data_IF_236997307382
#
_entry.id   IF_236997307382
#
_cell.length_a   1.000
_cell.length_b   1.000
_cell.length_c   1.000
_cell.angle_alpha   90.00
_cell.angle_beta   90.00
_cell.angle_gamma   90.00
#
_symmetry.space_group_name_H-M   'P 1'
#
loop_
_entity.id
_entity.type
_entity.pdbx_description
1 polymer ?
#
# COMPACT_ATOMS: atom_id res chain seq x y z
N UNK A 1 -15.90 36.87 2.19
CA UNK A 1 -15.26 36.04 1.05
C UNK A 1 -13.69 36.23 1.32
N UNK A 2 -12.78 35.43 1.73
CA UNK A 2 -11.51 35.09 1.27
C UNK A 2 -11.65 34.09 0.66
N UNK A 3 -11.06 33.68 -0.45
CA UNK A 3 -10.44 32.42 -1.37
C UNK A 3 -8.98 31.77 -0.37
N UNK A 4 -9.65 30.71 0.13
CA UNK A 4 -8.80 29.24 0.68
C UNK A 4 -8.43 29.20 -0.35
N UNK A 5 -7.06 29.82 -0.65
CA UNK A 5 -6.04 29.03 -2.03
C UNK A 5 -5.85 28.11 -1.51
N UNK A 6 -6.25 27.05 -2.00
CA UNK A 6 -5.66 25.46 -2.16
C UNK A 6 -4.31 25.42 -2.84
N UNK A 7 -3.54 25.61 -2.06
CA UNK A 7 -1.94 25.00 -2.41
C UNK A 7 -2.09 23.56 -2.41
N UNK A 8 -2.09 23.30 -3.83
CA UNK A 8 -2.44 21.52 -4.21
C UNK A 8 -1.03 21.18 -3.76
N UNK A 9 -0.83 21.11 -2.32
CA UNK A 9 0.00 19.76 -2.08
C UNK A 9 -0.31 18.79 -2.11
N UNK A 10 0.54 18.00 -3.26
CA UNK A 10 0.57 16.85 -3.75
C UNK A 10 1.04 15.74 -2.66
N UNK A 11 0.06 15.49 -1.90
CA UNK A 11 0.40 14.28 -0.70
C UNK A 11 -0.34 13.17 -0.82
N UNK A 12 0.27 12.31 -1.59
CA UNK A 12 0.06 10.81 -1.77
C UNK A 12 -0.95 10.41 -0.84
N UNK A 13 -0.24 10.42 0.52
CA UNK A 13 -1.16 9.98 1.86
C UNK A 13 -2.40 9.76 1.72
N UNK A 14 -2.95 11.52 1.07
CA UNK A 14 -4.33 11.33 1.01
C UNK A 14 -5.10 10.78 0.01
N UNK A 15 -4.19 10.97 -1.16
CA UNK A 15 -4.89 10.16 -2.35
C UNK A 15 -4.98 8.87 -2.35
N UNK A 16 -4.08 8.05 -1.32
CA UNK A 16 -4.35 6.64 -1.05
C UNK A 16 -5.74 7.01 0.34
N UNK A 17 -5.23 7.65 0.86
CA UNK A 17 -6.59 7.15 1.63
C UNK A 17 -8.06 7.93 1.53
N UNK A 18 -8.18 8.31 0.39
CA UNK A 18 -9.44 8.44 -0.73
C UNK A 18 -9.61 7.48 -0.78
N UNK A 19 -9.37 6.82 -1.35
CA UNK A 19 -9.96 5.45 -2.26
C UNK A 19 -10.45 4.69 -1.07
N UNK A 20 -11.91 4.74 -1.75
CA UNK A 20 -13.30 4.02 -1.19
C UNK A 20 -13.14 2.61 -2.17
N UNK A 21 -12.79 2.00 -2.23
CA UNK A 21 -12.67 0.53 -3.02
C UNK A 21 -11.10 -0.04 -2.23
N UNK A 22 -11.10 -2.22 -2.56
CA UNK A 22 -10.00 -2.93 -2.00
C UNK A 22 -8.79 -2.33 -2.61
N UNK A 23 -8.05 -2.21 -2.29
CA UNK A 23 -6.38 -2.16 -3.01
C UNK A 23 -5.83 -3.40 -2.20
N UNK A 24 -5.56 -3.92 -4.01
CA UNK A 24 -5.01 -5.46 -3.98
C UNK A 24 -3.30 -5.05 -3.69
N UNK A 25 -2.55 -5.80 -3.33
CA UNK A 25 -1.47 -6.09 -3.66
C UNK A 25 -0.77 -7.03 -4.52
N UNK A 26 -0.68 -6.50 -5.95
CA UNK A 26 0.09 -6.92 -6.91
C UNK A 26 0.99 -8.00 -7.19
N UNK A 27 1.95 -6.92 -6.41
CA UNK A 27 3.65 -7.07 -6.85
C UNK A 27 4.17 -7.07 -5.11
N UNK A 28 5.16 -7.28 -4.90
CA UNK A 28 6.28 -7.09 -3.85
C UNK A 28 7.65 -7.42 -4.07
N UNK A 29 8.59 -7.03 -3.47
CA UNK A 29 9.72 -7.43 -3.79
C UNK A 29 10.01 -8.84 -2.96
N UNK A 30 10.54 -9.58 -3.47
CA UNK A 30 10.83 -11.18 -2.92
C UNK A 30 11.63 -11.11 -1.36
N UNK A 31 12.92 -10.26 -1.45
CA UNK A 31 13.50 -9.68 0.05
C UNK A 31 12.89 -8.85 0.48
N UNK A 32 11.64 -8.70 1.33
CA UNK A 32 11.02 -7.93 2.01
C UNK A 32 11.04 -8.63 3.62
N UNK A 33 11.30 -7.91 4.64
CA UNK A 33 11.51 -8.75 6.14
C UNK A 33 10.14 -7.82 6.73
N UNK A 34 9.34 -6.67 5.90
CA UNK A 34 8.36 -6.53 6.76
C UNK A 34 7.09 -6.71 6.49
N UNK A 35 7.04 -6.99 5.07
CA UNK A 35 5.84 -7.63 4.41
C UNK A 35 5.45 -9.10 4.59
N UNK A 36 4.53 -9.51 4.41
CA UNK A 36 4.67 -11.24 4.79
C UNK A 36 4.12 -11.78 3.45
N UNK A 37 4.61 -12.90 3.79
CA UNK A 37 4.72 -14.15 2.38
C UNK A 37 3.57 -14.36 2.13
N UNK A 38 2.28 -14.05 2.53
CA UNK A 38 0.89 -14.23 2.26
C UNK A 38 0.71 -14.17 0.74
N UNK A 39 -0.23 -14.54 -0.09
CA UNK A 39 -1.22 -14.64 -1.09
C UNK A 39 -2.16 -13.76 -1.09
N UNK A 40 -3.13 -12.97 -1.96
CA UNK A 40 -4.47 -12.38 -1.96
C UNK A 40 -4.47 -10.88 -0.64
N UNK A 41 -3.32 -10.39 -0.74
CA UNK A 41 -3.03 -9.38 0.11
C UNK A 41 -4.07 -8.07 -0.37
N UNK A 42 -4.83 -7.60 0.67
CA UNK A 42 -5.87 -6.73 0.19
C UNK A 42 -5.99 -6.01 1.38
N UNK A 43 -6.63 -4.91 1.41
CA UNK A 43 -6.94 -3.52 2.32
C UNK A 43 -8.09 -3.29 2.01
N UNK A 44 -8.64 -2.41 2.68
CA UNK A 44 -10.14 -1.46 2.21
C UNK A 44 -10.39 -0.71 3.34
N UNK A 45 -10.53 0.40 3.33
CA UNK A 45 -11.07 1.61 4.25
C UNK A 45 -12.21 1.39 4.65
N UNK A 46 -12.36 1.18 6.35
CA UNK A 46 -13.73 1.08 6.49
C UNK A 46 -14.31 2.57 7.19
N UNK A 47 -13.18 3.28 7.54
CA UNK A 47 -13.57 5.01 8.26
C UNK A 47 -12.78 5.40 8.90
N UNK A 48 -13.24 7.01 8.63
CA UNK A 48 -11.87 7.59 9.34
C UNK A 48 -12.06 7.97 10.79
N UNK A 49 -11.40 7.52 11.77
CA UNK A 49 -10.82 7.66 13.09
C UNK A 49 -10.90 9.07 14.00
N UNK A 50 -10.32 9.64 12.88
CA UNK A 50 -10.01 11.02 13.75
C UNK A 50 -8.35 11.28 13.22
N UNK A 51 -8.05 12.70 13.42
CA UNK A 51 -6.56 13.27 13.03
C UNK A 51 -6.13 12.91 11.88
N UNK A 52 -5.02 12.13 12.19
CA UNK A 52 -3.90 11.25 10.96
C UNK A 52 -4.83 9.73 10.95
N UNK A 53 -5.64 8.90 11.50
CA UNK A 53 -5.83 7.83 11.69
C UNK A 53 -7.57 6.98 10.91
N UNK A 54 -7.32 6.18 10.45
CA UNK A 54 -8.28 5.50 9.64
C UNK A 54 -8.41 4.29 9.98
N UNK A 55 -9.41 3.54 10.08
CA UNK A 55 -9.45 2.10 10.29
C UNK A 55 -9.13 1.19 9.15
N UNK A 56 -8.85 0.08 9.06
CA UNK A 56 -8.81 -0.67 7.43
C UNK A 56 -9.00 -2.07 7.41
N UNK A 57 -9.72 -2.77 7.12
CA UNK A 57 -9.87 -4.09 6.99
C UNK A 57 -8.48 -4.75 6.31
N UNK A 58 -8.12 -5.44 6.81
CA UNK A 58 -6.67 -6.67 5.74
C UNK A 58 -6.95 -7.61 5.62
N UNK A 59 -7.48 -8.60 4.41
CA UNK A 59 -7.25 -9.85 4.06
C UNK A 59 -5.60 -10.38 3.82
N UNK A 60 -5.65 -11.67 3.71
CA UNK A 60 -4.49 -12.05 3.37
C UNK A 60 -5.16 -13.82 2.97
N UNK A 61 -4.52 -14.34 1.99
CA UNK A 61 -4.61 -16.17 1.83
C UNK A 61 -3.35 -16.68 2.42
N UNK A 62 -3.38 -17.44 3.14
CA UNK A 62 -2.12 -18.67 3.18
C UNK A 62 -1.41 -18.96 2.14
N UNK A 63 -0.17 -19.14 1.76
CA UNK A 63 0.24 -20.01 0.12
C UNK A 63 0.05 -21.24 0.29
N UNK A 64 -0.04 -22.37 1.27
CA UNK A 64 -0.66 -23.32 1.44
C UNK A 64 -2.27 -23.76 1.35
N UNK A 65 -2.70 -23.29 1.55
CA UNK A 65 -4.44 -22.74 2.44
C UNK A 65 -5.37 -22.44 1.06
N UNK A 66 -5.71 -23.50 -0.15
CA UNK A 66 -6.38 -22.44 -0.53
C UNK A 66 -7.59 -21.86 -0.80
N UNK A 67 -8.15 -21.98 0.18
CA UNK A 67 -9.68 -21.58 0.16
C UNK A 67 -9.73 -20.86 1.98
N UNK A 68 -8.74 -20.87 2.17
CA UNK A 68 -8.70 -19.59 3.67
C UNK A 68 -8.26 -18.69 3.59
N UNK A 69 -9.11 -18.00 4.06
CA UNK A 69 -8.91 -15.91 3.80
C UNK A 69 -8.92 -15.60 5.24
N UNK A 70 -7.83 -14.82 5.69
CA UNK A 70 -7.87 -14.37 7.28
C UNK A 70 -8.01 -12.62 6.83
N UNK A 71 -9.23 -12.27 7.71
CA UNK A 71 -8.94 -10.70 7.91
C UNK A 71 -8.88 -10.22 9.22
N UNK A 72 -8.43 -9.19 9.52
CA UNK A 72 -8.65 -8.33 10.40
C UNK A 72 -8.55 -7.03 10.38
N UNK A 73 -8.67 -6.09 11.88
CA UNK A 73 -8.88 -4.89 11.53
C UNK A 73 -7.70 -4.43 12.15
N UNK A 74 -7.12 -3.38 11.34
CA UNK A 74 -6.03 -2.75 12.03
C UNK A 74 -6.30 -0.91 11.80
N UNK A 75 -5.33 -0.29 12.56
CA UNK A 75 -5.30 1.20 12.51
C UNK A 75 -4.55 1.48 11.39
N UNK A 76 -5.00 2.24 10.35
CA UNK A 76 -3.77 2.44 9.56
C UNK A 76 -3.83 4.34 10.24
N UNK A 77 -2.39 4.44 10.56
CA UNK A 77 -1.53 5.97 10.40
C UNK A 77 -1.28 6.57 9.47
N UNK A 78 -1.20 7.96 9.82
CA UNK A 78 -0.19 8.73 8.57
C UNK A 78 0.29 9.71 8.85
N UNK A 79 1.73 10.14 8.50
CA UNK A 79 2.63 10.68 9.12
C UNK A 79 3.50 11.63 7.71
N UNK A 80 4.22 12.30 8.74
CA UNK A 80 5.21 13.39 7.44
C UNK A 80 6.74 12.58 7.95
N UNK A 81 6.82 11.72 6.44
CA UNK A 81 8.33 11.20 6.46
C UNK A 81 9.41 12.21 6.59
N UNK A 82 10.32 12.48 7.67
CA UNK A 82 11.64 13.22 7.40
C UNK A 82 12.45 12.36 6.50
N UNK A 83 13.00 13.27 5.36
CA UNK A 83 14.13 12.99 4.27
C UNK A 83 15.42 12.49 5.05
N UNK A 84 15.85 11.38 5.04
CA UNK A 84 17.46 11.43 5.47
C UNK A 84 18.58 12.52 4.56
N UNK A 85 18.02 12.64 3.58
CA UNK A 85 18.59 13.58 2.77
C UNK A 85 17.95 15.31 2.57
N UNK A 86 18.38 16.16 3.30
CA UNK A 86 18.38 17.61 3.69
C UNK A 86 16.59 17.96 3.41
N UNK A 87 16.29 19.11 3.26
CA UNK A 87 15.19 20.03 3.59
C UNK A 87 14.02 19.75 3.07
N UNK A 88 13.80 18.70 2.04
CA UNK A 88 12.67 18.45 1.37
C UNK A 88 11.72 17.59 2.07
N UNK A 89 10.92 18.15 2.94
CA UNK A 89 9.87 17.40 3.23
C UNK A 89 8.91 16.37 2.41
N UNK A 90 9.03 15.78 1.99
CA UNK A 90 7.79 15.10 1.60
C UNK A 90 7.69 13.99 2.43
N UNK A 91 6.02 14.59 3.11
CA UNK A 91 4.87 13.82 3.41
C UNK A 91 5.12 12.52 2.60
N UNK A 92 3.83 11.51 3.04
CA UNK A 92 3.53 10.46 2.50
C UNK A 92 4.21 9.07 3.32
N UNK A 93 3.90 8.97 4.64
CA UNK A 93 4.12 7.82 4.75
C UNK A 93 2.59 7.22 6.02
N UNK A 94 2.76 5.84 5.49
CA UNK A 94 1.74 4.95 6.66
C UNK A 94 1.93 4.17 7.03
N UNK A 95 1.20 4.07 8.53
CA UNK A 95 1.69 2.70 8.63
C UNK A 95 0.57 1.90 9.44
N UNK A 96 0.52 0.56 9.63
CA UNK A 96 -0.42 -0.29 9.47
C UNK A 96 0.18 -1.53 9.67
N UNK A 97 -0.59 -2.37 10.16
CA UNK A 97 -0.37 -3.67 10.56
C UNK A 97 -0.80 -5.20 9.56
N UNK A 98 0.26 -5.23 9.21
CA UNK A 98 0.10 -6.38 7.56
C UNK A 98 -0.61 -7.93 7.98
N UNK A 99 -0.34 -8.54 9.32
CA UNK A 99 -1.04 -9.46 9.63
C UNK A 99 -1.22 -9.47 11.48
N UNK A 100 -2.62 -10.07 11.42
CA UNK A 100 -2.99 -10.01 12.62
C UNK A 100 -1.71 -10.19 13.56
N UNK A 101 -1.84 -9.80 15.03
CA UNK A 101 -1.05 -9.97 15.75
C UNK A 101 0.77 -9.27 15.78
N UNK A 102 0.67 -9.34 14.18
CA UNK A 102 2.45 -8.55 14.01
C UNK A 102 2.53 -7.24 14.29
N UNK A 103 3.59 -6.83 14.29
CA UNK A 103 3.88 -5.23 14.49
C UNK A 103 3.21 -4.42 13.34
N UNK A 104 2.79 -3.26 13.93
CA UNK A 104 3.02 -1.68 13.04
C UNK A 104 4.10 -1.92 11.93
N UNK A 105 3.29 -1.73 10.91
CA UNK A 105 4.40 -1.54 9.53
C UNK A 105 5.22 -0.13 8.76
N UNK A 106 5.89 0.36 9.06
CA UNK A 106 5.56 1.88 8.51
C UNK A 106 6.17 1.70 6.65
N UNK A 107 5.59 2.22 6.18
CA UNK A 107 5.62 2.26 4.33
C UNK A 107 5.45 3.69 3.79
N UNK A 108 6.51 3.90 3.30
CA UNK A 108 6.38 5.11 2.47
C UNK A 108 5.74 5.36 1.09
N UNK A 109 5.43 6.23 0.65
CA UNK A 109 4.46 6.14 -0.35
C UNK A 109 5.38 6.98 -1.26
N UNK A 110 5.77 5.91 -2.00
CA UNK A 110 6.57 6.37 -3.31
C UNK A 110 5.40 6.78 -4.93
N UNK A 111 4.74 6.23 -4.66
CA UNK A 111 3.66 7.22 -5.86
C UNK A 111 2.41 6.29 -5.44
N UNK A 112 1.64 7.37 -5.66
CA UNK A 112 0.05 7.48 -5.60
C UNK A 112 -0.62 7.68 -6.74
N UNK A 113 -1.91 6.91 -8.02
CA UNK A 113 -2.13 7.41 -8.61
C UNK A 113 -4.13 6.76 -8.88
N UNK A 114 -4.69 7.72 -7.97
CA UNK A 114 -5.91 7.16 -7.76
C UNK A 114 -6.59 7.10 -9.31
N UNK A 115 -6.46 7.86 -10.13
CA UNK A 115 -7.15 7.41 -11.20
C UNK A 115 -6.98 6.38 -11.74
N UNK A 116 -6.11 6.07 -11.87
CA UNK A 116 -5.05 4.80 -12.86
C UNK A 116 -4.82 3.88 -11.74
N UNK A 117 -5.61 3.83 -10.43
CA UNK A 117 -5.64 2.99 -9.48
C UNK A 117 -4.62 2.82 -9.00
N UNK A 118 -3.14 2.83 -8.79
CA UNK A 118 -2.16 2.34 -9.09
C UNK A 118 -1.06 2.80 -7.88
N UNK A 119 -0.61 2.19 -6.54
CA UNK A 119 0.27 2.52 -5.74
C UNK A 119 1.08 2.12 -5.48
N UNK A 120 1.93 2.68 -4.95
CA UNK A 120 3.63 1.66 -4.46
C UNK A 120 4.46 2.72 -3.06
N UNK A 121 3.92 1.30 -2.51
CA UNK A 121 5.04 1.82 -0.74
C UNK A 121 5.71 1.13 -0.95
N UNK A 122 6.93 1.58 -0.39
CA UNK A 122 8.28 1.36 0.03
C UNK A 122 8.62 1.27 1.40
N UNK A 123 9.28 0.28 1.78
CA UNK A 123 9.32 -0.37 3.40
C UNK A 123 11.21 -0.41 3.47
N UNK A 124 11.75 -0.11 4.49
CA UNK A 124 13.09 -0.41 4.55
C UNK A 124 13.36 -1.77 5.67
N UNK A 125 14.02 -2.61 5.41
CA UNK A 125 14.15 -3.69 6.01
C UNK A 125 15.04 -3.75 7.12
N UNK A 126 15.51 -4.03 8.02
CA UNK A 126 17.22 -4.13 8.72
C UNK A 126 18.29 -4.97 7.85
N UNK A 127 17.82 -5.82 7.17
CA UNK A 127 18.52 -6.73 6.28
C UNK A 127 18.85 -6.43 4.60
N UNK A 128 17.07 -6.17 4.39
CA UNK A 128 16.89 -6.29 2.99
C UNK A 128 16.80 -5.16 2.08
N UNK A 129 17.22 -4.28 2.84
CA UNK A 129 17.44 -2.86 2.67
C UNK A 129 16.27 -2.13 2.03
N UNK A 130 15.90 -1.85 0.78
CA UNK A 130 14.55 -0.89 0.32
C UNK A 130 13.58 -2.39 -0.31
N UNK A 131 12.56 -2.26 -0.09
CA UNK A 131 11.52 -3.41 -0.64
C UNK A 131 10.43 -2.60 -0.84
N UNK A 132 9.86 -3.27 -2.04
CA UNK A 132 8.76 -2.56 -2.25
C UNK A 132 7.28 -3.43 -2.39
N UNK A 133 6.32 -2.49 -2.75
CA UNK A 133 4.53 -3.58 -2.36
C UNK A 133 3.92 -2.19 -3.62
N UNK A 134 3.53 -2.97 -4.85
CA UNK A 134 2.87 -1.90 -6.05
C UNK A 134 1.57 -2.71 -5.75
N UNK A 135 0.77 -1.08 -5.26
CA UNK A 135 -1.09 -1.86 -4.99
C UNK A 135 -1.68 -1.76 -6.11
N UNK A 136 -2.86 -2.28 -6.79
CA UNK A 136 -3.91 -1.68 -7.45
C UNK A 136 -5.52 -1.94 -6.73
N UNK A 137 -6.27 -0.63 -7.40
CA UNK A 137 -7.45 -0.87 -6.95
C UNK A 137 -8.14 -1.91 -7.80
N UNK A 138 -9.31 -2.51 -6.59
CA UNK A 138 -10.24 -3.77 -7.28
C UNK A 138 -10.86 -3.05 -8.68
N UNK A 139 -11.19 -1.96 -9.10
CA UNK A 139 -10.94 -1.91 -10.37
C UNK A 139 -10.52 -2.02 -12.06
N UNK A 140 -8.93 -1.96 -10.69
CA UNK A 140 -7.94 -2.22 -12.09
C UNK A 140 -7.04 -3.39 -11.90
N UNK A 141 -7.51 -3.70 -10.82
CA UNK A 141 -5.77 -5.01 -10.89
C UNK A 141 -6.34 -6.39 -11.76
N UNK A 142 -7.05 -6.28 -12.36
CA UNK A 142 -7.72 -7.57 -13.17
C UNK A 142 -7.06 -7.12 -14.58
N UNK A 143 -6.77 -5.92 -14.67
CA UNK A 143 -5.81 -4.95 -16.03
C UNK A 143 -4.32 -4.99 -16.01
N UNK A 144 -4.09 -4.84 -17.08
CA UNK A 144 -2.36 -4.23 -16.83
C UNK A 144 -2.39 -3.39 -16.04
N UNK A 145 -0.96 -3.34 -14.89
CA UNK A 145 -0.39 -2.24 -14.22
C UNK A 145 -0.13 -1.23 -15.64
N UNK A 146 -0.43 0.09 -14.88
CA UNK A 146 -0.12 1.64 -15.84
C UNK A 146 1.18 1.87 -15.88
N UNK A 147 1.56 1.92 -17.39
CA UNK A 147 2.59 1.93 -18.02
C UNK A 147 3.79 3.24 -16.38
N UNK A 148 3.32 4.42 -16.75
CA UNK A 148 4.12 4.89 -15.68
C UNK A 148 4.21 4.46 -14.01
N UNK A 149 2.88 3.39 -13.82
CA UNK A 149 3.56 3.16 -12.30
C UNK A 149 4.45 1.96 -12.07
N UNK A 150 4.35 1.11 -13.57
CA UNK A 150 5.41 0.01 -13.51
C UNK A 150 6.66 0.31 -13.77
N UNK A 151 6.85 1.87 -14.35
CA UNK A 151 8.16 2.50 -14.87
C UNK A 151 8.98 3.07 -13.46
N UNK A 152 8.07 3.62 -12.16
CA UNK A 152 8.40 4.33 -11.35
C UNK A 152 8.88 2.87 -10.28
N UNK A 153 8.01 1.66 -10.31
CA UNK A 153 8.55 0.40 -9.70
C UNK A 153 9.69 0.35 -9.85
N UNK A 154 9.42 0.13 -11.48
CA UNK A 154 11.07 -1.24 -11.44
C UNK A 154 12.41 0.33 -11.31
N UNK A 155 12.10 1.18 -11.32
CA UNK A 155 13.03 2.34 -11.22
C UNK A 155 13.87 2.37 -9.95
N UNK A 156 12.84 2.07 -8.74
CA UNK A 156 12.80 2.19 -7.33
C UNK A 156 13.25 1.33 -6.49
N UNK A 157 12.51 -0.23 -7.22
CA UNK A 157 12.55 -1.18 -6.09
C UNK A 157 13.23 -2.55 -6.58
N UNK A 158 13.43 -3.53 -5.81
CA UNK A 158 14.62 -4.69 -6.11
C UNK A 158 13.81 -5.31 -7.59
N UNK A 159 15.21 -5.55 -8.34
CA UNK A 159 14.48 -6.56 -9.39
C UNK A 159 13.81 -8.13 -9.58
N UNK A 160 14.00 -8.30 -7.70
CA UNK A 160 13.51 -9.37 -7.61
C UNK A 160 11.98 -9.20 -6.81
N UNK A 161 11.12 -9.32 -7.52
CA UNK A 161 9.96 -9.02 -7.46
C UNK A 161 8.30 -10.82 -6.98
N UNK A 162 7.93 -11.01 -6.45
CA UNK A 162 6.68 -11.66 -5.93
C UNK A 162 5.72 -11.25 -6.83
N UNK A 163 4.86 -12.10 -7.22
CA UNK A 163 3.40 -11.89 -7.80
C UNK A 163 2.74 -12.78 -6.37
N UNK A 164 1.90 -11.70 -5.97
CA UNK A 164 0.73 -11.29 -4.78
C UNK A 164 -0.23 -11.59 -5.29
N UNK A 165 -0.96 -10.79 -6.00
CA UNK A 165 -2.52 -10.83 -6.56
C UNK A 165 -2.69 -12.08 -7.46
N UNK A 166 -3.64 -13.12 -8.02
CA UNK A 166 -3.91 -14.34 -8.78
C UNK A 166 -5.35 -13.58 -9.16
N UNK A 167 -5.42 -14.13 -10.45
CA UNK A 167 -7.13 -13.47 -10.76
C UNK A 167 -8.17 -14.18 -9.61
N UNK A 168 -7.84 -15.67 -9.43
CA UNK A 168 -8.74 -16.25 -7.91
C UNK A 168 -8.69 -15.34 -6.77
N UNK A 169 -7.90 -14.07 -6.25
CA UNK A 169 -7.69 -13.90 -5.33
C UNK A 169 -9.61 -12.71 -5.43
N UNK A 170 -9.75 -11.85 -6.40
CA UNK A 170 -10.72 -11.44 -6.09
C UNK A 170 -12.03 -12.04 -6.31
N UNK A 171 -12.27 -13.68 -6.23
CA UNK A 171 -12.97 -14.60 -6.40
C UNK A 171 -12.99 -15.06 -4.92
N UNK A 172 -12.00 -14.65 -3.70
CA UNK A 172 -12.08 -15.06 -3.02
C UNK A 172 -12.38 -14.11 -1.48
N UNK A 173 -12.13 -13.00 -1.95
CA UNK A 173 -12.18 -11.83 -0.68
C UNK A 173 -13.64 -10.95 -1.58
N UNK A 174 -14.60 -10.41 -0.75
CA UNK A 174 -15.90 -9.60 -0.42
C UNK A 174 -15.48 -8.64 -1.79
#
# INVERSE_FOLDING_TARGET
KLCCVMRTVNNRYYQLTAVNEMLWVRKQSQRNDIAPKTLCQAMMKLRYTGGSTFEYIVYSAPPTARMAVNAFVTTLTTSIAVALTGPRHHDNAVAYQTLRGGPVCPYKILYADPLHGCFILASYGLRSGRACRLLQTSSTVNQEIPEQCNRIYNANCAKDTKTIYYPICSRRLP
#
